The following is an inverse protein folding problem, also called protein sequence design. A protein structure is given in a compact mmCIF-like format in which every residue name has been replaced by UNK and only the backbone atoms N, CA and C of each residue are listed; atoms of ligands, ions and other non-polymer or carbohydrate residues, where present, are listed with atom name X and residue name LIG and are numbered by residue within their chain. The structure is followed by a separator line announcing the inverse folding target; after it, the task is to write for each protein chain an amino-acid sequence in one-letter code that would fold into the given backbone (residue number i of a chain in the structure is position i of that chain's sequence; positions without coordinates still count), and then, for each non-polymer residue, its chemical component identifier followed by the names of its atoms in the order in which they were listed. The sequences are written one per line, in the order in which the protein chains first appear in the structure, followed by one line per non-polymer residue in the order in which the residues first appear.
data_IF_660146884790
#
_entry.id   IF_660146884790
#
_cell.length_a   1.000
_cell.length_b   1.000
_cell.length_c   1.000
_cell.angle_alpha   90.00
_cell.angle_beta   90.00
_cell.angle_gamma   90.00
#
_symmetry.space_group_name_H-M   'P 1'
#
loop_
_entity.id
_entity.type
_entity.pdbx_description
1 polymer ?
#
# COMPACT_ATOMS: atom_id res chain seq x y z
N UNK A 1 5.62 -23.20 -0.58
CA UNK A 1 5.21 -22.91 0.99
C UNK A 1 6.31 -22.34 1.93
N UNK A 2 5.68 -20.99 2.70
CA UNK A 2 6.44 -20.85 3.48
C UNK A 2 7.48 -21.47 4.52
N UNK A 3 8.57 -21.10 4.84
CA UNK A 3 9.81 -22.03 5.62
C UNK A 3 9.26 -21.58 7.29
N UNK A 4 8.92 -22.39 7.60
CA UNK A 4 8.78 -23.06 8.76
C UNK A 4 9.95 -21.55 10.03
N UNK A 5 9.60 -19.97 10.13
CA UNK A 5 10.31 -19.19 10.66
C UNK A 5 9.87 -18.10 9.60
N UNK A 6 9.48 -17.63 8.84
CA UNK A 6 8.58 -16.46 8.53
C UNK A 6 7.88 -15.99 8.92
N UNK A 7 6.91 -16.58 9.31
CA UNK A 7 5.96 -15.89 10.40
C UNK A 7 6.38 -15.35 11.81
N UNK A 8 7.36 -15.94 12.68
CA UNK A 8 7.97 -14.90 13.52
C UNK A 8 8.64 -13.81 12.94
N UNK A 9 9.15 -13.67 11.60
CA UNK A 9 9.67 -12.51 11.40
C UNK A 9 8.35 -11.51 10.73
N UNK A 10 7.87 -12.11 9.48
CA UNK A 10 7.08 -11.20 9.00
C UNK A 10 5.58 -10.99 9.64
N UNK A 11 5.09 -11.68 10.35
CA UNK A 11 3.75 -11.48 10.82
C UNK A 11 3.48 -10.25 11.26
N UNK A 12 4.42 -8.99 12.27
CA UNK A 12 4.41 -8.18 12.71
C UNK A 12 3.61 -7.13 11.28
N UNK A 13 5.16 -7.11 10.81
CA UNK A 13 5.52 -6.53 9.45
C UNK A 13 3.80 -6.66 8.76
N UNK A 14 3.64 -7.87 8.22
CA UNK A 14 2.47 -7.87 7.21
C UNK A 14 1.02 -7.28 7.73
N UNK A 15 0.89 -7.68 9.29
CA UNK A 15 0.12 -7.27 10.31
C UNK A 15 -0.60 -5.67 10.10
N UNK A 16 0.57 -4.97 10.32
CA UNK A 16 0.70 -3.82 10.11
C UNK A 16 0.70 -3.24 8.22
N UNK A 17 0.84 -3.54 7.79
CA UNK A 17 0.87 -3.53 5.84
C UNK A 17 -0.88 -3.46 6.15
N UNK A 18 -1.47 -4.31 6.53
CA UNK A 18 -2.82 -4.90 6.50
C UNK A 18 -3.48 -3.62 7.11
N UNK A 19 -3.09 -3.46 7.98
CA UNK A 19 -3.85 -2.29 8.77
C UNK A 19 -3.89 -1.00 8.13
N UNK A 20 -3.01 -1.26 7.49
CA UNK A 20 -2.58 0.35 6.77
C UNK A 20 -3.39 0.39 5.70
N UNK A 21 -4.13 -0.51 5.18
CA UNK A 21 -5.04 -0.65 3.69
C UNK A 21 -4.62 -1.32 2.92
N UNK A 22 -3.54 -2.18 2.79
CA UNK A 22 -2.68 -2.75 1.45
C UNK A 22 -3.58 -4.47 1.60
N UNK A 23 -4.07 -4.29 0.23
CA UNK A 23 -4.66 -6.03 0.24
C UNK A 23 -3.56 -6.65 0.53
N UNK A 24 -3.86 -8.22 0.62
CA UNK A 24 -3.15 -9.76 0.88
C UNK A 24 -2.08 -9.39 -0.17
N UNK A 25 -2.94 -9.44 -1.71
CA UNK A 25 -1.94 -9.56 -2.46
C UNK A 25 -0.67 -8.19 -2.51
N UNK A 26 -1.39 -6.82 -1.82
CA UNK A 26 -0.28 -6.36 -1.90
C UNK A 26 1.11 -6.67 -1.21
N UNK A 27 0.38 -7.27 0.14
CA UNK A 27 1.52 -7.31 1.15
C UNK A 27 2.49 -8.66 0.74
N UNK A 28 2.06 -9.57 0.04
CA UNK A 28 2.13 -10.95 -0.84
C UNK A 28 3.44 -10.34 -1.55
N UNK A 29 3.07 -9.39 -2.61
CA UNK A 29 3.96 -8.77 -3.34
C UNK A 29 5.35 -8.03 -2.60
N UNK A 30 5.24 -7.38 -1.39
CA UNK A 30 5.81 -6.83 -0.42
C UNK A 30 6.74 -7.71 0.56
N UNK A 31 6.52 -8.96 1.21
CA UNK A 31 6.93 -9.60 1.62
C UNK A 31 7.70 -10.69 1.13
N UNK A 32 6.85 -11.49 0.05
CA UNK A 32 7.26 -12.61 -0.44
C UNK A 32 6.81 -13.53 -0.16
N UNK A 33 5.57 -13.30 0.75
CA UNK A 33 4.62 -14.45 1.52
C UNK A 33 3.20 -14.85 0.72
N UNK A 34 3.44 -16.14 0.42
CA UNK A 34 2.21 -16.30 -0.40
C UNK A 34 0.64 -15.87 0.15
N UNK A 35 -0.41 -15.29 -0.41
CA UNK A 35 -1.44 -15.06 0.30
C UNK A 35 -1.99 -15.99 0.93
N UNK A 36 -2.20 -16.88 0.27
CA UNK A 36 -2.70 -18.42 1.37
C UNK A 36 -2.14 -18.80 2.68
N UNK A 37 -0.33 -18.01 2.68
CA UNK A 37 -0.14 -17.92 3.98
C UNK A 37 -0.52 -16.89 5.17
N UNK A 38 -0.43 -15.56 4.43
CA UNK A 38 -1.43 -14.32 5.28
C UNK A 38 -2.58 -14.86 5.46
N UNK A 39 -3.51 -15.18 4.67
CA UNK A 39 -4.56 -15.79 4.91
C UNK A 39 -4.89 -16.72 5.88
N UNK A 40 -3.94 -17.63 6.23
CA UNK A 40 -4.04 -18.92 7.35
C UNK A 40 -3.38 -17.50 8.69
N UNK A 41 -2.55 -16.98 8.63
CA UNK A 41 -1.97 -16.19 9.88
C UNK A 41 -3.45 -15.03 10.22
N UNK A 42 -4.10 -14.36 9.07
CA UNK A 42 -5.06 -13.96 9.85
C UNK A 42 -6.22 -14.78 10.22
N UNK A 43 -6.59 -15.74 9.73
CA UNK A 43 -7.57 -16.73 10.28
C UNK A 43 -7.08 -17.16 11.73
N UNK A 44 -5.58 -17.81 11.76
CA UNK A 44 -5.51 -17.84 13.60
C UNK A 44 -5.18 -17.06 13.95
N UNK A 45 -5.93 -15.36 13.95
CA UNK A 45 -5.85 -14.57 15.16
C UNK A 45 -7.53 -14.43 15.20
N UNK A 46 -8.15 -14.99 14.84
CA UNK A 46 -9.72 -15.18 14.76
C UNK A 46 -9.70 -15.76 16.16
N UNK A 47 -10.16 -14.90 16.99
CA UNK A 47 -11.16 -15.77 18.45
C UNK A 47 -12.30 -16.79 18.07
N UNK A 48 -12.84 -17.83 19.21
CA UNK A 48 -13.92 -18.59 18.36
C UNK A 48 -15.02 -18.00 18.55
N UNK A 49 -14.82 -16.55 19.24
CA UNK A 49 -16.66 -16.31 19.71
C UNK A 49 -16.50 -14.71 19.13
N UNK A 50 -15.58 -14.18 18.39
CA UNK A 50 -15.06 -12.81 17.45
C UNK A 50 -15.78 -13.08 16.09
N UNK A 51 -16.38 -12.02 15.42
CA UNK A 51 -17.14 -12.00 14.44
C UNK A 51 -15.63 -11.61 13.48
N UNK A 52 -14.72 -10.52 13.56
CA UNK A 52 -13.43 -10.34 13.24
C UNK A 52 -12.07 -10.57 13.61
N UNK A 53 -11.58 -10.80 12.95
CA UNK A 53 -10.25 -11.00 12.88
C UNK A 53 -9.43 -9.98 13.44
N UNK A 54 -8.23 -10.37 14.57
CA UNK A 54 -7.58 -8.90 14.87
C UNK A 54 -7.02 -8.20 13.81
N UNK A 55 -7.16 -8.69 12.22
CA UNK A 55 -6.18 -8.02 11.57
C UNK A 55 -7.34 -6.64 10.63
N UNK A 56 -8.53 -7.44 10.76
CA UNK A 56 -9.92 -6.48 10.69
C UNK A 56 -9.90 -5.53 11.50
N UNK A 57 -10.10 -6.17 12.87
CA UNK A 57 -10.40 -4.68 13.67
C UNK A 57 -9.00 -3.61 13.61
N UNK A 58 -7.85 -3.82 13.53
CA UNK A 58 -6.91 -2.83 13.06
C UNK A 58 -7.34 -2.13 11.84
N UNK A 59 -7.73 -2.76 10.95
CA UNK A 59 -7.60 -1.66 9.88
C UNK A 59 -8.81 -1.24 10.21
N UNK A 60 -10.29 -1.62 10.82
CA UNK A 60 -11.26 -0.74 11.51
C UNK A 60 -10.93 0.18 12.09
N UNK A 61 -10.39 -0.41 13.10
CA UNK A 61 -9.82 0.99 14.01
C UNK A 61 -9.43 2.04 13.55
N UNK A 62 -8.17 1.50 12.59
CA UNK A 62 -7.47 2.92 11.57
C UNK A 62 -8.41 3.85 10.66
N UNK A 63 -9.27 2.56 9.94
CA UNK A 63 -10.50 3.95 9.65
C UNK A 63 -11.23 4.74 10.16
N UNK A 64 -11.77 4.28 11.66
CA UNK A 64 -12.03 4.95 12.91
C UNK A 64 -11.29 6.21 12.87
N UNK A 65 -9.83 6.05 13.29
CA UNK A 65 -9.12 7.19 13.66
C UNK A 65 -9.49 7.89 12.42
N UNK A 66 -8.79 7.55 11.19
CA UNK A 66 -9.30 8.88 9.81
C UNK A 66 -10.06 9.69 10.15
N UNK A 67 -11.30 8.99 10.27
CA UNK A 67 -12.59 9.57 10.32
C UNK A 67 -12.26 10.54 11.45
N UNK A 68 -12.40 10.31 12.88
CA UNK A 68 -12.38 11.44 13.72
C UNK A 68 -11.64 12.29 13.44
N UNK A 69 -10.36 12.11 12.64
CA UNK A 69 -9.36 13.09 12.81
C UNK A 69 -10.00 14.13 11.21
N UNK A 70 -11.09 13.45 10.50
CA UNK A 70 -12.02 14.77 9.91
C UNK A 70 -12.74 15.28 10.21
N UNK A 71 -13.77 14.24 11.33
CA UNK A 71 -14.63 14.67 12.43
C UNK A 71 -14.29 16.16 13.09
N UNK A 72 -13.25 15.93 13.39
CA UNK A 72 -12.34 16.68 14.63
C UNK A 72 -11.81 18.24 13.62
N UNK A 73 -11.63 18.15 12.15
CA UNK A 73 -11.06 18.84 11.63
C UNK A 73 -12.38 19.66 10.95
N UNK A 74 -13.52 19.20 10.28
CA UNK A 74 -14.75 19.52 10.29
C UNK A 74 -15.32 20.55 11.35
N UNK A 75 -15.03 19.99 12.71
CA UNK A 75 -15.78 20.52 14.12
C UNK A 75 -14.80 21.94 13.89
N UNK A 76 -13.33 22.26 13.86
CA UNK A 76 -12.54 23.21 14.24
C UNK A 76 -13.06 24.00 13.03
N UNK A 77 -13.39 23.85 11.67
CA UNK A 77 -13.69 24.12 10.25
C UNK A 77 -15.26 25.10 10.75
N UNK A 78 -15.71 24.43 11.15
CA UNK A 78 -17.43 25.15 11.15
C UNK A 78 -17.23 25.57 12.85
N UNK A 79 -16.52 25.65 13.35
CA UNK A 79 -16.06 27.00 14.95
C UNK A 79 -15.40 28.15 14.39
N UNK A 80 -14.69 27.99 13.19
CA UNK A 80 -13.91 28.76 12.34
C UNK A 80 -14.80 30.03 11.93
N UNK A 81 -15.71 28.98 10.84
CA UNK A 81 -17.31 30.13 9.89
C UNK A 81 -17.85 30.25 10.89
N UNK A 82 -18.10 29.84 12.02
CA UNK A 82 -19.14 30.37 13.36
C UNK A 82 -18.21 31.84 13.86
N UNK A 83 -16.73 31.77 13.59
CA UNK A 83 -16.08 33.12 14.93
C UNK A 83 -16.14 34.63 13.93
N UNK A 84 -16.44 35.19 15.23
CA UNK A 84 -16.21 36.66 14.37
C UNK A 84 -14.85 37.03 13.77
N UNK A 85 -14.83 38.01 12.99
CA UNK A 85 -13.31 38.80 12.59
C UNK A 85 -12.77 39.58 13.84
N UNK A 86 -11.62 38.83 13.99
CA UNK A 86 -10.78 39.45 15.13
C UNK A 86 -10.90 38.18 16.28
N UNK A 87 -11.85 37.16 16.65
CA UNK A 87 -11.92 36.53 17.83
C UNK A 87 -10.90 35.32 17.60
N UNK A 88 -10.22 35.43 16.34
CA UNK A 88 -9.41 33.74 16.45
C UNK A 88 -8.01 34.31 16.73
N UNK A 89 -7.49 33.50 17.30
CA UNK A 89 -6.34 33.42 17.96
C UNK A 89 -5.29 32.81 17.00
N UNK A 90 -3.87 33.39 17.31
CA UNK A 90 -2.85 32.61 15.89
C UNK A 90 -2.77 31.45 16.55
N UNK A 91 -2.90 30.76 17.58
CA UNK A 91 -2.63 29.47 18.15
C UNK A 91 -3.88 28.51 17.55
N UNK A 92 -5.05 28.75 17.62
CA UNK A 92 -6.11 28.27 16.74
C UNK A 92 -5.93 27.73 15.47
N UNK A 93 -5.45 29.32 14.48
CA UNK A 93 -5.14 29.08 13.14
C UNK A 93 -4.11 27.99 13.44
N UNK A 94 -3.06 28.06 13.52
CA UNK A 94 -1.80 26.90 14.00
C UNK A 94 -2.96 25.56 13.78
N UNK A 95 -3.34 25.18 15.11
CA UNK A 95 -4.10 24.35 15.48
C UNK A 95 -4.81 23.58 14.23
N UNK A 96 -5.49 24.13 13.50
CA UNK A 96 -6.57 23.72 12.07
C UNK A 96 -5.60 23.34 11.18
N UNK A 97 -4.58 24.38 10.74
CA UNK A 97 -3.56 23.64 9.76
C UNK A 97 -2.99 22.67 10.10
N UNK A 98 -2.55 22.34 11.53
CA UNK A 98 -2.00 21.15 11.51
C UNK A 98 -2.91 20.03 11.33
N UNK A 99 -4.10 20.32 11.80
CA UNK A 99 -5.34 19.38 11.98
C UNK A 99 -5.24 18.81 10.32
N UNK A 100 -5.48 19.55 9.55
CA UNK A 100 -5.41 19.58 7.64
C UNK A 100 -4.18 18.67 7.44
N UNK A 101 -3.57 19.55 7.82
CA UNK A 101 -2.06 18.82 7.25
C UNK A 101 -1.64 17.01 7.93
N UNK A 102 -2.39 16.85 8.88
CA UNK A 102 -2.52 15.45 9.32
C UNK A 102 -3.65 14.64 8.22
N UNK A 103 -4.48 15.14 8.77
CA UNK A 103 -5.86 14.41 7.53
C UNK A 103 -5.61 14.52 5.96
N UNK A 104 -4.85 15.23 5.49
CA UNK A 104 -4.36 15.27 3.72
C UNK A 104 -3.25 14.06 4.33
N UNK A 105 -2.09 13.92 4.62
CA UNK A 105 -0.96 12.77 4.75
C UNK A 105 -1.64 11.69 5.05
N UNK A 106 -2.57 11.36 5.62
CA UNK A 106 -3.31 10.21 6.16
C UNK A 106 -4.71 9.80 4.59
N UNK A 107 -4.87 10.75 4.11
CA UNK A 107 -5.78 10.51 3.01
C UNK A 107 -4.50 9.82 1.98
N UNK A 108 -3.55 10.82 1.47
CA UNK A 108 -2.46 10.30 0.47
C UNK A 108 -1.84 9.16 1.24
N UNK A 109 -1.92 8.58 1.89
CA UNK A 109 -0.95 7.59 2.47
C UNK A 109 -2.37 6.47 2.01
N UNK A 110 -3.97 6.10 2.70
CA UNK A 110 -4.80 5.46 2.32
C UNK A 110 -5.25 5.81 0.38
N UNK A 111 -4.77 6.85 -0.63
CA UNK A 111 -4.81 7.00 -1.70
C UNK A 111 -3.31 6.76 -3.28
N UNK A 112 -2.35 6.00 -2.44
CA UNK A 112 -1.31 5.66 -2.72
C UNK A 112 -1.93 4.31 -4.07
N UNK A 113 -1.72 5.15 -5.25
CA UNK A 113 -2.27 4.11 -6.52
C UNK A 113 -1.61 2.59 -6.30
N UNK A 114 -2.39 1.24 -5.80
CA UNK A 114 -1.68 0.12 -6.42
C UNK A 114 -0.49 0.20 -7.95
N UNK A 115 0.42 -0.08 -7.27
CA UNK A 115 1.69 -0.17 -8.22
C UNK A 115 1.21 -1.12 -9.09
N UNK A 116 0.64 -0.74 -10.34
CA UNK A 116 0.63 -1.85 -11.57
C UNK A 116 2.32 -2.21 -11.70
N UNK A 117 3.21 -3.14 -11.29
CA UNK A 117 3.67 -4.21 -11.71
C UNK A 117 3.67 -4.39 -13.18
N UNK A 118 2.86 -4.97 -13.64
CA UNK A 118 2.58 -5.65 -15.63
C UNK A 118 2.88 -3.92 -16.35
N UNK A 119 2.34 -3.22 -16.13
CA UNK A 119 2.62 -1.88 -16.75
C UNK A 119 3.66 -1.26 -16.90
N UNK A 120 4.04 -0.98 -14.89
CA UNK A 120 5.67 -0.60 -15.36
C UNK A 120 6.57 -1.13 -15.95
N UNK A 121 6.56 -2.72 -15.68
CA UNK A 121 7.22 -3.85 -16.27
C UNK A 121 7.06 -3.47 -17.80
N UNK A 122 5.99 -2.88 -18.86
CA UNK A 122 6.14 -3.00 -19.96
C UNK A 122 6.62 -1.77 -20.40
N UNK A 123 6.60 -0.81 -19.45
CA UNK A 123 7.03 0.63 -19.67
C UNK A 123 8.29 0.59 -19.72
N UNK A 124 8.84 0.06 -18.99
CA UNK A 124 10.71 -0.04 -18.75
C UNK A 124 10.57 -1.09 -20.12
N UNK A 125 10.07 -2.18 -20.69
CA UNK A 125 10.44 -2.89 -21.21
C UNK A 125 11.01 -1.81 -22.72
N UNK A 126 9.54 -0.85 -23.02
CA UNK A 126 9.60 -0.02 -24.35
C UNK A 126 10.59 0.70 -24.07
N UNK A 127 11.17 1.64 -22.88
CA UNK A 127 12.11 2.47 -22.72
C UNK A 127 13.39 1.39 -23.09
N UNK A 128 13.71 0.29 -22.77
CA UNK A 128 15.16 -0.27 -22.74
C UNK A 128 15.04 -0.44 -24.25
N UNK A 129 13.96 -0.86 -25.45
CA UNK A 129 13.90 -1.00 -26.97
C UNK A 129 14.16 0.20 -27.43
N UNK A 130 13.65 1.26 -26.91
CA UNK A 130 13.68 2.46 -27.50
C UNK A 130 15.50 2.78 -27.45
N UNK A 131 15.82 2.95 -26.31
CA UNK A 131 17.31 3.01 -26.07
C UNK A 131 18.15 2.14 -26.69
N UNK A 132 18.01 1.01 -26.75
CA UNK A 132 18.88 -0.01 -27.69
C UNK A 132 18.80 0.57 -28.92
N UNK A 133 17.40 0.44 -29.83
CA UNK A 133 17.61 0.94 -30.82
C UNK A 133 18.43 2.08 -31.57
N UNK A 134 18.35 3.07 -30.64
CA UNK A 134 19.49 4.27 -31.26
C UNK A 134 20.64 3.95 -30.48
N UNK A 135 20.99 3.14 -29.49
CA UNK A 135 22.46 3.74 -28.97
C UNK A 135 23.06 1.92 -29.24
N UNK A 136 22.76 1.32 -28.90
CA UNK A 136 22.95 0.07 -29.17
C UNK A 136 22.29 -1.69 -30.18
N UNK A 137 22.33 -1.47 -31.28
CA UNK A 137 21.44 -2.30 -32.21
C UNK A 137 21.85 -3.56 -31.84
N UNK A 138 23.16 -4.12 -31.28
CA UNK A 138 23.90 -5.01 -31.65
C UNK A 138 23.16 -5.68 -29.90
N UNK A 139 23.05 -4.98 -29.54
CA UNK A 139 22.48 -5.15 -27.65
C UNK A 139 20.97 -5.39 -27.80
N UNK A 140 20.12 -4.65 -28.93
CA UNK A 140 19.07 -5.35 -29.19
C UNK A 140 18.65 -6.41 -29.46
N UNK A 141 19.42 -7.14 -30.50
CA UNK A 141 19.55 -8.13 -30.81
C UNK A 141 19.47 -9.33 -29.79
N UNK A 142 20.37 -9.17 -29.01
CA UNK A 142 21.11 -10.12 -27.84
C UNK A 142 19.45 -10.29 -26.76
N UNK A 143 18.75 -8.99 -26.97
CA UNK A 143 17.38 -8.93 -26.06
C UNK A 143 16.48 -9.43 -26.91
N UNK A 144 16.04 -9.52 -28.28
CA UNK A 144 15.25 -9.94 -28.89
C UNK A 144 15.45 -11.80 -29.14
N UNK A 145 16.92 -12.54 -29.21
CA UNK A 145 16.84 -13.50 -29.08
C UNK A 145 16.71 -14.31 -27.57
N UNK A 146 16.52 -13.32 -26.77
CA UNK A 146 16.32 -13.93 -25.24
C UNK A 146 15.06 -13.71 -24.85
N UNK A 147 14.50 -13.01 -25.99
CA UNK A 147 12.87 -12.27 -25.34
C UNK A 147 11.53 -13.35 -24.82
N UNK A 148 11.71 -14.73 -25.26
CA UNK A 148 11.15 -15.91 -25.15
C UNK A 148 11.80 -16.12 -23.49
N UNK A 149 12.63 -16.21 -23.27
CA UNK A 149 13.61 -16.82 -21.94
C UNK A 149 13.36 -15.53 -21.05
N UNK A 150 13.19 -14.69 -21.23
CA UNK A 150 12.48 -13.22 -20.68
C UNK A 150 11.07 -13.00 -19.91
N UNK A 151 10.42 -13.89 -20.90
CA UNK A 151 8.68 -13.48 -21.08
C UNK A 151 8.33 -14.97 -20.05
N UNK A 152 9.58 -15.87 -20.47
CA UNK A 152 9.26 -17.50 -19.78
C UNK A 152 9.70 -16.93 -18.34
N UNK A 153 10.99 -16.71 -18.22
CA UNK A 153 11.40 -16.08 -16.75
C UNK A 153 10.27 -15.11 -15.90
N UNK A 154 9.71 -14.15 -16.41
CA UNK A 154 8.91 -13.32 -15.55
C UNK A 154 7.60 -14.19 -16.04
N UNK A 155 6.71 -14.91 -16.69
CA UNK A 155 5.75 -15.51 -16.11
C UNK A 155 6.17 -16.78 -15.38
N UNK A 156 7.19 -17.26 -15.45
CA UNK A 156 7.75 -18.14 -14.27
C UNK A 156 7.62 -17.44 -12.57
N UNK A 157 8.20 -16.26 -12.75
CA UNK A 157 7.95 -15.22 -11.76
C UNK A 157 6.60 -14.94 -10.98
N UNK A 158 5.85 -14.78 -11.93
CA UNK A 158 4.68 -14.10 -11.74
C UNK A 158 3.68 -15.37 -11.77
N UNK A 159 3.69 -16.58 -12.06
CA UNK A 159 3.02 -17.89 -11.81
C UNK A 159 3.79 -19.04 -10.96
N UNK A 160 4.26 -18.67 -10.48
CA UNK A 160 4.97 -19.14 -9.09
C UNK A 160 4.32 -18.02 -8.06
N UNK A 161 3.64 -16.74 -8.23
CA UNK A 161 2.59 -15.88 -7.54
C UNK A 161 1.23 -16.38 -7.63
N UNK A 162 0.95 -17.67 -8.28
CA UNK A 162 -0.52 -18.47 -8.04
C UNK A 162 -1.01 -19.26 -7.30
#
# INVERSE_FOLDING_TARGET
MAEKGAKAKLYDFAFRLYGEGRSLSEIELTLDVSRQTLSAWKAESKRPNDDLDDWDKARKLKRSNVQRLRDLFDRELTALEESRAGEMSAVSLDAITKLGTLVQRWEQAESAPAYDKPQVFLDNLQFIIGWLSENDPEGLKVLAESFDSLTQAFKAGCNGNA
#
